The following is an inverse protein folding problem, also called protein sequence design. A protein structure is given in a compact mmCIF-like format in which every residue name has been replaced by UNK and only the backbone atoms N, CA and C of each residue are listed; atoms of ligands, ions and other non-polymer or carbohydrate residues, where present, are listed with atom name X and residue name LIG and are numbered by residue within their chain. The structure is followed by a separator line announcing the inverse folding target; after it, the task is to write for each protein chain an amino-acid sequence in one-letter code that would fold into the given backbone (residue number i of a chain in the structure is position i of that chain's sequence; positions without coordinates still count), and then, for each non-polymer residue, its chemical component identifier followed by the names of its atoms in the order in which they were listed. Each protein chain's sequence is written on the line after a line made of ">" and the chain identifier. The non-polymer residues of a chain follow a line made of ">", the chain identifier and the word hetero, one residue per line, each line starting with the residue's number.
data_IF_877200612352
#
_entry.id   IF_877200612352
#
_cell.length_a   1.000
_cell.length_b   1.000
_cell.length_c   1.000
_cell.angle_alpha   90.00
_cell.angle_beta   90.00
_cell.angle_gamma   90.00
#
_symmetry.space_group_name_H-M   'P 1'
#
loop_
_entity.id
_entity.type
_entity.pdbx_description
1 polymer ?
#
# COMPACT_ATOMS: atom_id res chain seq x y z
N UNK A 1 3.94 9.68 17.20
CA UNK A 1 3.34 8.34 16.79
C UNK A 1 2.96 7.67 15.79
N UNK A 2 2.11 6.72 15.50
CA UNK A 2 2.05 6.10 13.89
C UNK A 2 1.12 5.03 13.86
N UNK A 3 1.34 4.26 13.22
CA UNK A 3 -0.12 3.12 12.72
C UNK A 3 0.94 2.31 11.96
N UNK A 4 0.32 0.88 12.57
CA UNK A 4 1.03 0.05 11.82
C UNK A 4 0.01 -0.88 11.42
N UNK A 5 -0.50 -1.29 9.97
CA UNK A 5 -1.42 -1.91 9.29
C UNK A 5 -0.88 -2.56 8.13
N UNK A 6 -1.46 -4.43 7.87
CA UNK A 6 -0.86 -4.96 6.83
C UNK A 6 -0.86 -4.11 5.18
N UNK A 7 0.61 -4.85 4.63
CA UNK A 7 0.56 -4.58 3.41
C UNK A 7 0.03 -5.46 2.41
N UNK A 8 -0.05 -5.30 1.00
CA UNK A 8 -0.37 -5.66 -0.39
C UNK A 8 -0.86 -7.30 -0.02
N UNK A 9 0.33 -7.46 0.02
CA UNK A 9 0.82 -9.29 -0.02
C UNK A 9 -0.27 -9.22 1.44
N UNK A 10 0.62 -9.71 2.57
CA UNK A 10 -0.34 -9.88 4.00
C UNK A 10 -1.75 -9.57 3.63
N UNK A 11 -2.96 -8.74 3.19
CA UNK A 11 -4.28 -8.51 3.26
C UNK A 11 -4.04 -9.76 1.99
N UNK A 12 -3.94 -10.03 1.21
CA UNK A 12 -4.45 -10.84 0.17
C UNK A 12 -4.16 -12.46 0.70
N UNK A 13 -2.83 -12.43 1.07
CA UNK A 13 -2.92 -14.05 1.92
C UNK A 13 -3.42 -14.38 3.16
N UNK A 14 -4.16 -13.59 3.92
CA UNK A 14 -4.48 -13.66 4.95
C UNK A 14 -5.76 -13.89 4.47
N UNK A 15 -6.82 -13.78 3.31
CA UNK A 15 -7.83 -13.38 2.38
C UNK A 15 -7.92 -15.30 2.01
N UNK A 16 -6.50 -16.03 1.43
CA UNK A 16 -6.22 -17.34 1.04
C UNK A 16 -6.59 -18.35 1.82
N UNK A 17 -5.60 -17.73 2.21
CA UNK A 17 -4.94 -18.82 3.78
C UNK A 17 -6.10 -19.04 4.59
N UNK A 18 -7.30 -18.27 4.99
CA UNK A 18 -8.10 -18.07 6.06
C UNK A 18 -9.34 -18.52 5.62
N UNK A 19 -9.65 -18.53 3.50
CA UNK A 19 -11.23 -18.87 3.41
C UNK A 19 -10.90 -20.23 2.35
N UNK A 20 -11.37 -21.15 2.25
CA UNK A 20 -11.23 -21.97 1.79
C UNK A 20 -12.00 -21.93 0.28
N UNK A 21 -12.71 -20.83 -0.35
CA UNK A 21 -13.15 -20.22 -1.35
C UNK A 21 -12.37 -19.66 -2.12
N UNK A 22 -11.27 -19.19 -1.71
CA UNK A 22 -10.48 -17.69 -2.24
C UNK A 22 -9.32 -18.54 -3.00
N UNK A 23 -9.49 -19.59 -4.04
CA UNK A 23 -8.85 -19.77 -5.23
C UNK A 23 -8.17 -19.50 -6.14
N UNK A 24 -6.98 -19.01 -6.41
CA UNK A 24 -6.65 -18.63 -7.66
C UNK A 24 -4.93 -18.12 -7.56
N UNK A 25 -4.29 -18.45 -8.78
CA UNK A 25 -3.01 -18.56 -8.93
C UNK A 25 -2.04 -17.35 -8.88
N UNK A 26 -0.83 -16.94 -8.91
CA UNK A 26 0.05 -15.81 -8.89
C UNK A 26 -0.09 -15.08 -10.33
N UNK A 27 -0.92 -15.58 -11.30
CA UNK A 27 -0.59 -15.15 -12.72
C UNK A 27 -2.10 -14.36 -12.70
N UNK A 28 -3.33 -15.29 -12.26
CA UNK A 28 -4.65 -14.35 -12.10
C UNK A 28 -4.59 -13.38 -11.15
N UNK A 29 -3.39 -13.13 -10.34
CA UNK A 29 -3.52 -12.29 -9.55
C UNK A 29 -3.17 -11.01 -9.98
N UNK A 30 -1.92 -11.29 -10.24
CA UNK A 30 -1.42 -9.82 -11.07
C UNK A 30 -1.94 -9.50 -12.72
N UNK A 31 -3.22 -10.28 -13.16
CA UNK A 31 -3.39 -10.11 -14.12
C UNK A 31 -5.05 -8.94 -13.65
N UNK A 32 -5.48 -9.79 -12.53
CA UNK A 32 -6.44 -8.60 -11.41
C UNK A 32 -6.24 -7.34 -11.59
N UNK A 33 -5.13 -7.28 -11.65
CA UNK A 33 -4.65 -5.75 -11.30
C UNK A 33 -4.23 -4.60 -12.54
N UNK A 34 -4.99 -5.13 -13.55
CA UNK A 34 -4.39 -4.24 -14.71
C UNK A 34 -5.65 -3.73 -14.91
N UNK A 35 -7.11 -3.29 -14.05
CA UNK A 35 -8.43 -2.60 -13.85
C UNK A 35 -8.50 -2.05 -12.27
N UNK A 36 -8.74 -0.94 -12.32
CA UNK A 36 -9.40 -1.07 -10.87
C UNK A 36 -11.12 -0.92 -10.92
N UNK A 37 -11.72 -1.54 -11.85
CA UNK A 37 -13.57 -1.63 -11.96
C UNK A 37 -13.78 -2.49 -10.66
N UNK A 38 -14.85 -2.37 -10.60
CA UNK A 38 -15.43 -3.64 -9.44
C UNK A 38 -14.91 -5.31 -10.14
N UNK A 39 -14.51 -6.00 -9.71
CA UNK A 39 -14.77 -7.46 -10.21
C UNK A 39 -15.40 -8.36 -10.13
N UNK A 40 -15.03 -8.88 -11.27
CA UNK A 40 -16.47 -10.40 -11.84
C UNK A 40 -15.60 -11.69 -11.59
N UNK A 41 -14.57 -11.72 -10.95
CA UNK A 41 -14.20 -13.11 -10.48
C UNK A 41 -13.55 -12.50 -9.31
N UNK A 42 -13.27 -14.39 -8.19
CA UNK A 42 -13.12 -13.60 -7.14
C UNK A 42 -11.61 -13.26 -7.09
N UNK A 43 -10.25 -13.22 -7.94
CA UNK A 43 -9.21 -12.88 -8.05
C UNK A 43 -9.54 -11.38 -8.44
N UNK A 44 -10.45 -10.86 -9.15
CA UNK A 44 -10.49 -9.25 -9.41
C UNK A 44 -11.05 -8.53 -8.13
N UNK A 45 -11.69 -9.44 -7.44
CA UNK A 45 -12.65 -9.24 -6.26
C UNK A 45 -11.70 -9.14 -5.34
N UNK A 46 -10.75 -9.71 -4.52
CA UNK A 46 -9.99 -9.78 -3.76
C UNK A 46 -9.00 -8.58 -4.14
N UNK A 47 -8.21 -8.79 -5.19
CA UNK A 47 -6.89 -8.11 -5.51
C UNK A 47 -7.23 -6.26 -5.81
N UNK A 48 -8.04 -6.07 -6.18
CA UNK A 48 -8.99 -5.27 -6.40
C UNK A 48 -9.20 -4.12 -5.54
N UNK A 49 -9.92 -4.95 -4.38
CA UNK A 49 -10.72 -4.91 -3.23
C UNK A 49 -9.55 -4.49 -2.20
N UNK A 50 -9.01 -5.08 -1.67
CA UNK A 50 -7.30 -5.02 -1.32
C UNK A 50 -6.55 -3.81 -1.51
N UNK A 51 -6.34 -3.23 -3.42
CA UNK A 51 -5.52 -2.25 -3.55
C UNK A 51 -6.59 -1.22 -3.37
N UNK A 52 -8.10 -0.61 -3.04
CA UNK A 52 -8.76 0.28 -2.64
C UNK A 52 -8.69 0.38 -1.44
N UNK A 53 -8.70 -0.61 -0.68
CA UNK A 53 -8.71 -0.62 0.77
C UNK A 53 -7.39 0.06 1.33
N UNK A 54 -6.17 0.08 0.81
CA UNK A 54 -4.88 0.33 1.12
C UNK A 54 -4.93 1.88 0.03
N UNK A 55 -5.12 1.89 -1.03
CA UNK A 55 -5.61 3.66 -1.68
C UNK A 55 -6.33 4.67 -0.42
N UNK A 56 -7.59 4.10 -0.32
CA UNK A 56 -8.07 4.59 0.82
C UNK A 56 -7.54 5.10 2.45
N UNK A 57 -6.83 4.23 2.50
CA UNK A 57 -6.17 4.18 3.57
C UNK A 57 -5.16 5.56 3.53
N UNK A 58 -4.38 5.61 2.59
CA UNK A 58 -3.27 6.31 2.40
C UNK A 58 -3.41 8.00 2.38
N UNK A 59 -4.71 7.90 1.65
CA UNK A 59 -5.64 8.98 1.24
C UNK A 59 -6.24 9.45 2.61
N UNK A 60 -6.81 8.76 3.26
CA UNK A 60 -7.20 8.96 5.22
C UNK A 60 -6.00 9.66 5.52
N UNK A 61 -5.02 8.71 5.63
CA UNK A 61 -3.80 9.15 6.15
C UNK A 61 -2.73 10.84 6.13
N UNK A 62 -3.08 10.75 4.78
CA UNK A 62 -2.74 11.75 4.19
C UNK A 62 -3.21 13.09 4.84
N UNK A 63 -4.63 13.20 4.83
CA UNK A 63 -5.66 14.23 5.43
C UNK A 63 -5.72 14.15 6.86
N UNK A 64 -5.41 13.16 7.77
CA UNK A 64 -5.00 13.33 9.29
C UNK A 64 -3.85 13.85 9.37
N UNK A 65 -3.03 13.53 8.58
CA UNK A 65 -1.34 14.39 8.93
C UNK A 65 -1.61 16.07 8.76
N UNK A 66 -2.29 16.29 7.41
CA UNK A 66 -2.55 17.74 7.54
C UNK A 66 -2.88 18.50 8.51
N UNK A 67 -4.41 17.47 9.30
CA UNK A 67 -5.04 18.02 10.27
C UNK A 67 -4.17 18.01 11.59
N UNK A 68 -3.37 17.16 11.98
CA UNK A 68 -2.66 17.13 12.99
C UNK A 68 -1.47 18.42 12.45
N UNK A 69 -0.68 18.46 11.50
CA UNK A 69 0.29 19.77 11.05
C UNK A 69 -0.63 20.77 11.30
N UNK A 70 -1.57 21.29 11.05
CA UNK A 70 -2.00 22.63 10.49
C UNK A 70 -1.53 23.02 8.52
N UNK A 71 -1.20 21.72 8.15
CA UNK A 71 -0.69 22.41 6.66
C UNK A 71 -0.31 21.63 5.80
N UNK A 72 -0.44 20.94 4.89
CA UNK A 72 -0.40 20.33 3.63
C UNK A 72 1.01 19.36 4.60
N UNK A 73 1.58 18.23 4.42
CA UNK A 73 2.56 17.48 4.68
C UNK A 73 3.61 17.24 3.46
N UNK A 74 4.85 17.48 4.10
CA UNK A 74 5.83 17.03 2.85
C UNK A 74 5.78 15.08 3.24
N UNK A 75 5.20 14.25 2.31
CA UNK A 75 5.19 13.22 2.05
C UNK A 75 6.37 12.18 1.54
N UNK A 76 6.78 11.48 2.43
CA UNK A 76 7.76 10.44 2.07
C UNK A 76 7.53 9.05 2.00
N UNK A 77 7.96 8.52 0.91
CA UNK A 77 7.18 7.02 0.28
C UNK A 77 8.17 5.88 -0.22
N UNK A 78 8.33 5.07 0.86
CA UNK A 78 8.92 3.84 0.98
C UNK A 78 8.97 2.71 0.69
N UNK A 79 9.64 1.40 0.81
CA UNK A 79 9.52 -0.21 0.20
C UNK A 79 8.69 -0.09 -0.94
N UNK A 80 8.65 -2.20 -0.95
CA UNK A 80 8.06 -2.15 -2.45
C UNK A 80 6.59 -1.82 -2.93
N UNK A 81 5.73 -1.34 -2.17
CA UNK A 81 4.32 -1.41 -2.71
C UNK A 81 4.32 0.42 -2.66
N UNK A 82 5.41 1.13 -2.85
CA UNK A 82 5.52 2.27 -3.12
C UNK A 82 4.84 3.50 -4.03
N UNK A 83 4.42 1.74 -5.47
CA UNK A 83 3.76 2.25 -6.47
C UNK A 83 2.33 2.64 -6.57
N UNK A 84 1.46 2.46 -5.07
CA UNK A 84 0.66 2.90 -4.72
C UNK A 84 -0.39 3.93 -4.58
N UNK A 85 1.00 4.84 -4.42
CA UNK A 85 0.53 6.29 -4.15
C UNK A 85 0.48 6.79 -5.75
N UNK A 86 0.79 6.18 -6.73
CA UNK A 86 0.23 6.48 -7.97
C UNK A 86 1.15 7.75 -8.40
N UNK A 87 0.77 8.27 -10.02
CA UNK A 87 1.95 8.84 -10.11
C UNK A 87 1.13 10.43 -10.36
N UNK A 88 0.04 10.51 -9.96
CA UNK A 88 -0.44 12.10 -9.73
C UNK A 88 -0.41 13.40 -8.36
N UNK A 89 0.53 11.99 -7.57
CA UNK A 89 0.69 12.49 -6.16
C UNK A 89 1.71 13.47 -5.71
N UNK A 90 2.28 14.24 -5.54
CA UNK A 90 2.89 14.86 -5.01
C UNK A 90 4.17 14.18 -3.89
N UNK A 91 4.61 13.28 -3.81
CA UNK A 91 5.44 12.47 -3.24
C UNK A 91 6.77 12.74 -3.25
N UNK A 92 7.62 12.34 -2.35
CA UNK A 92 9.36 12.31 -2.06
C UNK A 92 9.30 10.69 -2.23
N UNK A 93 9.58 9.83 -3.11
CA UNK A 93 10.08 8.62 -2.85
C UNK A 93 11.35 8.29 -2.60
N UNK A 94 11.39 7.64 -1.66
CA UNK A 94 12.87 7.92 -1.07
C UNK A 94 13.25 5.88 -0.62
N UNK A 95 13.57 5.22 -1.66
CA UNK A 95 13.65 3.88 -1.53
C UNK A 95 14.59 2.88 -0.26
N UNK A 96 15.17 4.12 0.32
CA UNK A 96 16.35 3.72 0.73
C UNK A 96 16.36 4.71 2.46
N UNK A 97 15.01 5.18 2.61
CA UNK A 97 15.08 5.89 3.64
C UNK A 97 15.59 5.31 5.18
N UNK A 98 15.43 4.20 5.20
CA UNK A 98 15.86 3.26 6.63
C UNK A 98 17.50 3.01 6.31
N UNK A 99 17.94 3.19 5.49
CA UNK A 99 19.56 2.75 5.55
C UNK A 99 20.08 4.50 5.27
N UNK A 100 19.27 5.80 4.64
CA UNK A 100 19.94 7.03 5.38
C UNK A 100 20.02 7.10 6.78
N UNK A 101 18.40 6.67 7.68
CA UNK A 101 18.51 6.57 9.07
C UNK A 101 19.75 5.87 9.84
N UNK A 102 20.18 4.78 9.33
CA UNK A 102 21.01 3.65 9.81
C UNK A 102 22.49 4.32 9.89
N UNK A 103 22.89 4.78 8.58
CA UNK A 103 24.37 5.55 8.64
C UNK A 103 24.29 6.80 9.49
N UNK A 104 23.19 7.62 9.71
CA UNK A 104 23.06 8.59 10.92
C UNK A 104 23.15 8.00 12.76
N UNK A 105 22.41 6.79 12.71
CA UNK A 105 22.32 6.42 14.19
C UNK A 105 23.75 5.31 13.91
N UNK A 106 24.18 4.88 12.96
CA UNK A 106 25.48 4.11 12.54
C UNK A 106 26.25 4.52 12.38
N UNK A 107 27.24 6.25 12.62
CA UNK A 107 28.44 6.59 11.84
C UNK A 107 29.67 5.63 11.83
N UNK A 108 30.76 5.79 11.10
CA UNK A 108 31.71 5.25 10.73
C UNK A 108 33.11 5.87 10.91
#
# INVERSE_FOLDING_TARGET
>A
GGYITPGMSLLTEQLRTHTKRILYDAQEAQAALSDTSPGRSTSEAVERGCLMMLRGYIDSQIANAAQYLGTQPEIFVTGGDAALFGSGRQVRRVPDLVFKGLAIACPL
#
